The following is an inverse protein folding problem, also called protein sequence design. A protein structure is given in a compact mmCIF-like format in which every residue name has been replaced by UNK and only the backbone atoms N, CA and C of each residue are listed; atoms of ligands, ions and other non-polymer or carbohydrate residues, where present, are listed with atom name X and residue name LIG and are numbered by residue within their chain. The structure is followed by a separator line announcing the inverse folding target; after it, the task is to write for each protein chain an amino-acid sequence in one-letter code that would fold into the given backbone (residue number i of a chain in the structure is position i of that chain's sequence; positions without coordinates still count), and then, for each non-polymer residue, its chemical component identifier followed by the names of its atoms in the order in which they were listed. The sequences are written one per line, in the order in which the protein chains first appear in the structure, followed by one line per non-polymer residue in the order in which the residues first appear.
data_IF_365123109110
#
_entry.id   IF_365123109110
#
_cell.length_a   1.000
_cell.length_b   1.000
_cell.length_c   1.000
_cell.angle_alpha   90.00
_cell.angle_beta   90.00
_cell.angle_gamma   90.00
#
_symmetry.space_group_name_H-M   'P 1'
#
loop_
_entity.id
_entity.type
_entity.pdbx_description
1 polymer ?
#
# COMPACT_ATOMS: atom_id res chain seq x y z
N UNK A 1 -20.81 -5.04 -14.07
CA UNK A 1 -19.77 -4.26 -13.98
C UNK A 1 -20.60 -3.22 -14.33
N UNK A 2 -20.74 -1.36 -14.05
CA UNK A 2 -21.09 -0.50 -14.77
C UNK A 2 -19.79 0.44 -14.04
N UNK A 3 -19.74 1.32 -15.23
CA UNK A 3 -18.98 2.39 -15.27
C UNK A 3 -19.54 3.87 -15.40
N UNK A 4 -19.44 4.74 -14.28
CA UNK A 4 -20.29 5.97 -14.48
C UNK A 4 -18.79 6.72 -15.01
N UNK A 5 -17.99 7.70 -15.38
CA UNK A 5 -17.75 9.08 -15.71
C UNK A 5 -18.67 9.81 -15.38
N UNK A 6 -18.50 11.00 -14.23
CA UNK A 6 -19.25 11.65 -14.10
C UNK A 6 -17.89 13.23 -14.30
N UNK A 7 -18.17 13.95 -15.61
CA UNK A 7 -17.45 14.86 -16.40
C UNK A 7 -18.43 15.80 -15.95
N UNK A 8 -18.12 17.00 -15.11
CA UNK A 8 -18.28 18.29 -14.95
C UNK A 8 -19.20 17.96 -13.63
N UNK A 9 -20.69 19.17 -13.25
CA UNK A 9 -20.97 19.62 -12.85
C UNK A 9 -22.44 18.89 -12.75
N UNK A 10 -22.24 17.25 -12.86
CA UNK A 10 -23.86 16.25 -12.68
C UNK A 10 -23.83 16.13 -11.48
N UNK A 11 -24.98 16.83 -10.86
CA UNK A 11 -25.70 16.39 -9.24
C UNK A 11 -25.59 14.69 -9.09
N UNK A 12 -25.37 14.85 -8.00
CA UNK A 12 -25.46 13.75 -6.98
C UNK A 12 -26.35 13.12 -6.90
N UNK A 13 -28.01 13.62 -7.52
CA UNK A 13 -28.84 13.04 -7.63
C UNK A 13 -29.31 12.31 -8.53
N UNK A 14 -28.64 13.02 -9.71
CA UNK A 14 -28.56 12.15 -10.91
C UNK A 14 -27.64 10.83 -10.73
N UNK A 15 -26.67 10.15 -10.19
CA UNK A 15 -25.60 9.10 -10.03
C UNK A 15 -26.34 8.52 -9.39
N UNK A 16 -27.15 8.77 -8.39
CA UNK A 16 -28.02 8.16 -7.06
C UNK A 16 -29.05 7.79 -7.63
N UNK A 17 -29.97 8.23 -8.75
CA UNK A 17 -30.77 7.63 -9.35
C UNK A 17 -30.34 6.73 -10.29
N UNK A 18 -29.45 7.08 -10.66
CA UNK A 18 -28.77 5.75 -11.96
C UNK A 18 -28.89 4.29 -10.99
N UNK A 19 -27.70 4.78 -10.10
CA UNK A 19 -27.70 3.54 -9.00
C UNK A 19 -28.65 2.65 -8.13
N UNK A 20 -30.03 3.61 -8.12
CA UNK A 20 -31.06 2.96 -7.44
C UNK A 20 -31.93 2.33 -8.67
N UNK A 21 -31.98 2.75 -9.79
CA UNK A 21 -32.49 1.85 -10.72
C UNK A 21 -31.98 0.15 -11.21
N UNK A 22 -30.54 0.38 -10.31
CA UNK A 22 -29.82 -0.95 -10.42
C UNK A 22 -29.26 -1.57 -9.27
N UNK A 23 -30.23 -2.14 -8.59
CA UNK A 23 -30.05 -2.49 -7.57
C UNK A 23 -29.38 -3.48 -6.99
N UNK A 24 -28.79 -4.50 -8.31
CA UNK A 24 -28.86 -5.57 -8.43
C UNK A 24 -26.73 -5.69 -9.23
N UNK A 25 -26.27 -4.08 -8.92
CA UNK A 25 -24.98 -4.08 -9.14
C UNK A 25 -23.90 -4.87 -8.16
N UNK A 26 -22.76 -5.62 -8.69
CA UNK A 26 -21.97 -6.32 -7.99
C UNK A 26 -20.84 -5.37 -8.16
N UNK A 27 -20.34 -4.83 -9.15
CA UNK A 27 -19.31 -4.32 -9.33
C UNK A 27 -19.36 -2.54 -10.12
N UNK A 28 -19.02 -1.81 -9.47
CA UNK A 28 -19.42 -0.31 -9.48
C UNK A 28 -17.78 0.54 -9.89
N UNK A 29 -17.40 1.08 -11.10
CA UNK A 29 -16.67 2.01 -11.09
C UNK A 29 -17.08 3.64 -11.24
N UNK A 30 -16.45 4.18 -10.37
CA UNK A 30 -17.26 5.72 -10.04
C UNK A 30 -16.01 6.57 -10.88
N UNK A 31 -15.93 7.26 -11.27
CA UNK A 31 -14.72 8.66 -11.20
C UNK A 31 -15.21 9.82 -11.94
N UNK A 32 -15.22 10.91 -10.70
CA UNK A 32 -15.78 12.27 -10.48
C UNK A 32 -14.59 13.16 -10.63
N UNK A 33 -14.90 14.09 -11.49
CA UNK A 33 -14.38 15.36 -11.58
C UNK A 33 -14.37 16.59 -11.00
N UNK A 34 -15.98 16.66 -10.29
CA UNK A 34 -16.96 17.37 -10.10
C UNK A 34 -16.49 17.49 -8.70
N UNK A 35 -16.95 18.80 -7.99
CA UNK A 35 -16.53 19.35 -6.43
C UNK A 35 -17.35 18.73 -4.87
N UNK A 36 -18.77 18.15 -5.70
CA UNK A 36 -19.29 17.60 -4.65
C UNK A 36 -19.88 15.98 -4.63
N UNK A 37 -18.80 15.34 -3.68
CA UNK A 37 -19.12 14.13 -3.88
C UNK A 37 -20.07 13.36 -2.31
N UNK A 38 -20.74 14.28 -1.85
CA UNK A 38 -21.84 14.34 -0.55
C UNK A 38 -22.99 13.12 -0.92
N UNK A 39 -23.19 12.55 -0.48
CA UNK A 39 -23.80 11.27 -0.29
C UNK A 39 -24.53 10.35 -1.32
N UNK A 40 -23.80 9.98 -1.85
CA UNK A 40 -23.59 8.70 -2.95
C UNK A 40 -23.86 7.47 -2.51
N UNK A 41 -25.23 7.02 -2.86
CA UNK A 41 -26.07 6.07 -1.85
C UNK A 41 -25.28 4.72 -2.97
N UNK A 42 -24.89 4.05 -2.24
CA UNK A 42 -24.03 2.98 -2.91
C UNK A 42 -24.90 1.41 -2.99
N UNK A 43 -25.47 0.73 -4.18
CA UNK A 43 -26.18 -0.50 -3.43
C UNK A 43 -25.69 -1.60 -2.52
N UNK A 44 -26.75 -1.96 -1.75
CA UNK A 44 -25.76 -3.02 -0.80
C UNK A 44 -25.68 -4.23 -1.54
N UNK A 45 -25.81 -4.66 -2.46
CA UNK A 45 -25.16 -6.18 -3.08
C UNK A 45 -24.06 -6.03 -3.92
N UNK A 46 -23.26 -4.29 -3.52
CA UNK A 46 -22.22 -4.48 -4.17
C UNK A 46 -21.04 -5.01 -3.72
N UNK A 47 -20.35 -5.39 -4.45
CA UNK A 47 -18.81 -6.21 -4.42
C UNK A 47 -17.67 -6.04 -4.36
N UNK A 48 -17.27 -5.10 -5.29
CA UNK A 48 -16.41 -4.17 -6.26
C UNK A 48 -16.61 -2.85 -6.20
N UNK A 49 -15.43 -2.24 -5.67
CA UNK A 49 -16.02 -0.90 -5.63
C UNK A 49 -14.54 -0.32 -6.29
N UNK A 50 -14.45 0.42 -7.27
CA UNK A 50 -13.67 1.45 -7.50
C UNK A 50 -14.18 2.99 -7.52
N UNK A 51 -13.15 3.81 -6.96
CA UNK A 51 -13.41 5.28 -7.05
C UNK A 51 -12.51 5.82 -7.16
N UNK A 52 -12.46 6.85 -7.96
CA UNK A 52 -11.92 8.24 -8.55
C UNK A 52 -12.34 9.29 -8.51
N UNK A 53 -11.23 9.95 -7.57
CA UNK A 53 -12.04 11.57 -7.11
C UNK A 53 -11.08 12.60 -7.57
N UNK A 54 -10.85 13.10 -8.91
CA UNK A 54 -10.03 14.26 -8.68
C UNK A 54 -10.99 15.94 -8.87
N UNK A 55 -10.95 15.94 -7.59
CA UNK A 55 -11.33 17.25 -7.27
C UNK A 55 -9.95 18.14 -6.58
N UNK A 56 -10.70 19.82 -6.46
CA UNK A 56 -9.42 20.61 -6.03
C UNK A 56 -10.09 21.03 -4.72
N UNK A 57 -11.18 20.86 -4.09
CA UNK A 57 -11.64 21.37 -2.93
C UNK A 57 -11.62 20.38 -1.24
N UNK A 58 -11.28 18.88 -2.15
CA UNK A 58 -11.17 17.89 -0.70
C UNK A 58 -12.51 17.33 -0.69
N UNK A 59 -12.64 16.38 -0.40
CA UNK A 59 -13.80 16.06 0.01
C UNK A 59 -13.65 14.32 0.62
N UNK A 60 -15.20 14.25 1.73
CA UNK A 60 -15.12 13.03 2.38
C UNK A 60 -16.10 12.06 2.07
N UNK A 61 -15.68 10.53 2.54
CA UNK A 61 -16.07 9.69 1.29
C UNK A 61 -16.57 8.81 2.05
N UNK A 62 -18.33 8.80 1.89
CA UNK A 62 -19.30 7.71 2.68
C UNK A 62 -19.54 6.68 1.81
N UNK A 63 -18.75 5.60 2.14
CA UNK A 63 -19.16 4.31 1.51
C UNK A 63 -20.04 3.10 2.65
N UNK A 64 -21.07 2.71 1.89
CA UNK A 64 -21.83 1.84 2.99
C UNK A 64 -22.21 0.63 1.77
N UNK A 65 -21.56 -0.15 1.87
CA UNK A 65 -21.73 -1.22 0.99
C UNK A 65 -21.36 -2.58 1.78
N UNK A 66 -21.52 -3.44 2.77
CA UNK A 66 -21.53 -4.24 3.98
C UNK A 66 -21.13 -5.43 2.89
N UNK A 67 -21.33 -6.04 1.90
CA UNK A 67 -20.70 -7.31 1.08
C UNK A 67 -19.44 -6.79 0.76
N UNK A 68 -19.23 -5.58 0.58
CA UNK A 68 -17.73 -5.54 -0.54
C UNK A 68 -16.45 -6.39 -0.26
N UNK A 69 -16.16 -6.61 -1.26
CA UNK A 69 -14.94 -7.69 -0.85
C UNK A 69 -14.00 -6.82 -1.38
N UNK A 70 -13.76 -5.96 -2.55
CA UNK A 70 -12.68 -5.36 -3.38
C UNK A 70 -13.14 -3.77 -3.11
N UNK A 71 -12.10 -2.89 -2.89
CA UNK A 71 -12.00 -1.52 -2.35
C UNK A 71 -10.93 -1.00 -3.40
N UNK A 72 -10.92 0.09 -4.44
CA UNK A 72 -9.99 0.45 -4.92
C UNK A 72 -10.50 1.69 -4.80
N UNK A 73 -9.76 2.88 -3.93
CA UNK A 73 -9.69 4.50 -3.88
C UNK A 73 -8.51 5.18 -4.57
N UNK A 74 -9.06 6.26 -5.55
CA UNK A 74 -7.62 7.10 -5.72
C UNK A 74 -8.82 8.12 -5.38
N UNK A 75 -8.23 9.39 -4.91
CA UNK A 75 -8.64 10.59 -4.41
C UNK A 75 -7.52 11.74 -4.22
N UNK A 76 -7.66 13.13 -5.08
CA UNK A 76 -6.80 14.27 -4.57
C UNK A 76 -7.64 14.96 -3.58
N UNK A 77 -6.59 15.55 -2.76
CA UNK A 77 -7.56 16.27 -1.44
C UNK A 77 -8.05 15.08 -0.52
N UNK A 78 -7.78 14.11 -0.23
CA UNK A 78 -8.51 13.07 0.99
C UNK A 78 -8.97 14.06 2.15
N UNK A 79 -9.66 13.86 2.75
CA UNK A 79 -10.24 14.55 3.71
C UNK A 79 -10.59 13.46 4.76
N UNK A 80 -11.51 12.92 4.80
CA UNK A 80 -11.68 11.46 5.28
C UNK A 80 -12.73 10.43 4.71
N UNK A 81 -12.88 8.85 5.73
CA UNK A 81 -14.02 8.65 5.37
C UNK A 81 -15.52 8.07 6.37
N UNK A 82 -16.17 8.86 6.02
CA UNK A 82 -17.24 9.31 7.03
C UNK A 82 -17.93 7.97 7.52
N UNK A 83 -17.96 6.82 6.42
CA UNK A 83 -18.82 5.50 7.04
C UNK A 83 -17.69 4.23 6.61
N UNK A 84 -17.55 3.60 8.30
CA UNK A 84 -16.63 2.67 8.05
C UNK A 84 -17.28 1.40 8.60
N UNK A 85 -18.54 1.30 8.79
CA UNK A 85 -19.19 0.14 9.67
C UNK A 85 -19.11 -1.16 8.12
N UNK A 86 -18.73 -0.83 6.58
CA UNK A 86 -18.93 -1.78 5.87
C UNK A 86 -17.41 -2.22 5.45
N UNK A 87 -16.40 -2.20 6.16
CA UNK A 87 -14.68 -2.71 5.41
C UNK A 87 -14.33 -4.60 5.98
N UNK A 88 -15.75 -4.64 6.59
CA UNK A 88 -15.06 -6.13 7.48
C UNK A 88 -15.03 -7.05 6.53
N UNK A 89 -15.64 -6.95 5.23
CA UNK A 89 -15.62 -8.46 4.07
C UNK A 89 -14.51 -8.07 3.21
N UNK A 90 -13.80 -7.08 3.01
CA UNK A 90 -13.15 -6.21 2.34
C UNK A 90 -11.42 -7.35 2.05
N UNK A 91 -11.25 -7.92 1.29
CA UNK A 91 -10.55 -8.87 0.80
C UNK A 91 -9.28 -8.37 0.63
N UNK A 92 -9.46 -7.29 -0.35
CA UNK A 92 -8.62 -6.59 -1.10
C UNK A 92 -8.68 -5.34 -1.63
N UNK A 93 -8.11 -4.32 -0.48
CA UNK A 93 -7.64 -3.11 -1.14
C UNK A 93 -6.43 -2.30 -2.20
N UNK A 94 -6.54 -1.22 -2.75
CA UNK A 94 -6.01 -0.26 -3.12
C UNK A 94 -6.31 1.19 -2.46
N UNK A 95 -4.88 1.80 -2.30
CA UNK A 95 -5.25 2.82 -1.36
C UNK A 95 -4.36 4.28 -2.25
N UNK A 96 -4.85 5.56 -2.76
CA UNK A 96 -3.99 6.37 -3.69
C UNK A 96 -4.48 7.46 -3.06
N UNK A 97 -4.06 7.82 -2.35
CA UNK A 97 -4.40 9.42 -1.44
C UNK A 97 -4.22 10.08 -1.45
N UNK A 98 -3.89 11.67 -1.42
CA UNK A 98 -3.67 12.33 -1.65
C UNK A 98 -3.75 13.05 -0.20
N UNK A 99 -3.68 13.65 0.56
CA UNK A 99 -3.95 14.38 1.90
C UNK A 99 -3.63 15.27 1.44
N UNK A 100 -5.08 16.19 1.80
CA UNK A 100 -5.58 17.84 1.82
C UNK A 100 -4.68 18.52 2.55
N UNK A 101 -4.21 18.53 3.53
CA UNK A 101 -2.72 18.79 4.40
C UNK A 101 -2.29 18.11 5.33
N UNK A 102 -1.10 18.28 5.82
CA UNK A 102 -0.21 17.06 6.74
C UNK A 102 -0.73 17.09 8.08
N UNK A 103 -1.74 17.75 8.66
CA UNK A 103 -2.52 17.33 9.61
C UNK A 103 -3.26 16.22 9.77
N UNK A 104 -3.49 15.41 8.91
CA UNK A 104 -4.99 14.59 8.28
C UNK A 104 -4.20 13.82 7.91
N UNK A 105 -3.04 13.03 9.18
CA UNK A 105 -3.26 11.17 9.17
C UNK A 105 -3.72 11.04 9.61
N UNK A 106 -4.37 11.29 10.75
CA UNK A 106 -5.51 10.60 11.75
C UNK A 106 -6.52 9.85 10.68
N UNK A 107 -7.36 10.51 9.93
CA UNK A 107 -8.32 10.11 9.01
C UNK A 107 -7.64 8.19 8.20
N UNK A 108 -6.49 8.76 7.86
CA UNK A 108 -6.07 7.51 6.93
C UNK A 108 -5.37 6.39 7.97
N UNK A 109 -5.35 6.40 8.96
CA UNK A 109 -4.98 5.74 10.10
C UNK A 109 -6.44 4.91 10.33
N UNK A 110 -7.46 6.02 10.30
CA UNK A 110 -8.43 5.10 10.96
C UNK A 110 -9.12 4.36 9.55
N UNK A 111 -8.59 4.57 8.42
CA UNK A 111 -9.06 3.87 7.22
C UNK A 111 -8.28 2.22 7.42
N UNK A 112 -7.05 3.05 7.42
CA UNK A 112 -6.10 1.51 7.51
C UNK A 112 -7.06 0.59 9.08
N UNK A 113 -7.18 1.40 9.82
CA UNK A 113 -7.59 0.29 10.79
C UNK A 113 -9.02 -0.32 10.83
N UNK A 114 -10.03 0.04 9.67
CA UNK A 114 -11.06 -0.84 9.15
C UNK A 114 -10.56 -1.74 8.45
N UNK A 115 -9.57 -1.37 7.01
CA UNK A 115 -9.09 -2.75 6.50
C UNK A 115 -8.26 -3.27 7.25
N UNK A 116 -8.10 -3.75 8.38
CA UNK A 116 -7.09 -4.26 9.12
C UNK A 116 -7.38 -6.41 9.10
N UNK A 117 -8.94 -6.56 8.29
CA UNK A 117 -9.03 -8.10 8.23
C UNK A 117 -8.42 -8.50 6.54
N UNK A 118 -8.45 -7.32 5.58
CA UNK A 118 -7.44 -7.22 4.24
C UNK A 118 -7.00 -8.51 3.91
N UNK A 119 -6.85 -9.15 3.03
CA UNK A 119 -5.39 -10.11 2.55
C UNK A 119 -4.73 -9.74 2.25
N UNK A 120 -5.11 -8.74 1.09
CA UNK A 120 -4.18 -7.73 -0.10
C UNK A 120 -4.19 -6.53 0.14
N UNK A 121 -3.00 -5.99 0.53
CA UNK A 121 -3.62 -4.69 0.08
C UNK A 121 -2.32 -4.05 -0.48
N UNK A 122 -2.72 -2.91 -1.63
CA UNK A 122 -1.66 -1.90 -1.85
C UNK A 122 -1.41 -0.36 -1.75
N UNK A 123 -0.89 -0.09 -1.16
CA UNK A 123 -0.50 1.50 -0.76
C UNK A 123 0.05 2.30 -1.99
N UNK A 124 -0.28 2.94 -2.67
CA UNK A 124 0.54 3.94 -3.92
C UNK A 124 1.44 4.75 -3.05
N UNK A 125 2.25 5.42 -3.76
CA UNK A 125 3.09 6.51 -3.50
C UNK A 125 2.98 8.12 -2.77
N UNK A 126 1.75 8.47 -2.88
CA UNK A 126 0.88 9.41 -2.44
C UNK A 126 0.39 9.54 -0.57
N UNK A 127 -0.31 7.68 -0.85
CA UNK A 127 -0.32 7.46 0.41
C UNK A 127 0.51 7.03 1.32
N UNK A 128 1.63 6.45 0.96
CA UNK A 128 2.91 5.98 1.78
C UNK A 128 3.69 7.27 1.93
N UNK A 129 3.41 8.40 1.27
CA UNK A 129 4.46 9.99 1.43
C UNK A 129 3.97 10.27 2.50
N UNK A 130 2.43 9.93 2.92
CA UNK A 130 2.05 10.69 3.80
C UNK A 130 2.07 9.67 5.44
N UNK A 131 2.34 8.45 5.36
CA UNK A 131 3.37 7.93 5.95
C UNK A 131 4.01 7.96 6.61
N UNK A 132 5.03 7.98 5.79
CA UNK A 132 6.46 8.08 6.02
C UNK A 132 7.02 10.00 6.49
N UNK A 133 6.06 10.82 6.14
CA UNK A 133 6.47 11.84 6.64
C UNK A 133 6.01 12.15 8.16
N UNK A 134 5.44 11.39 9.01
CA UNK A 134 4.81 11.66 10.17
C UNK A 134 6.13 11.07 11.39
N UNK A 135 6.58 11.75 12.11
CA UNK A 135 7.49 11.06 13.14
C UNK A 135 7.28 9.97 14.64
N UNK A 136 5.72 9.67 13.83
CA UNK A 136 5.37 9.25 15.18
C UNK A 136 4.87 7.21 14.68
N UNK A 137 5.27 6.89 15.83
CA UNK A 137 5.44 5.52 15.52
C UNK A 137 4.10 4.84 14.94
N UNK A 138 3.81 4.36 14.36
CA UNK A 138 2.83 4.08 13.23
C UNK A 138 1.65 3.12 14.66
N UNK A 139 0.80 3.97 14.70
CA UNK A 139 -0.29 3.68 15.47
C UNK A 139 -1.55 3.13 14.88
N UNK A 140 -0.93 2.21 14.00
CA UNK A 140 -2.46 0.92 13.57
C UNK A 140 -2.56 -0.35 14.03
N UNK A 141 -3.71 -0.76 14.06
CA UNK A 141 -3.81 -2.11 14.43
C UNK A 141 -2.97 -3.33 13.77
N UNK A 142 -3.01 -4.39 14.25
CA UNK A 142 -2.38 -5.24 13.76
C UNK A 142 -2.99 -6.33 11.78
N UNK A 143 -2.95 -5.97 11.54
CA UNK A 143 -3.16 -7.03 10.17
C UNK A 143 -2.84 -8.23 10.23
N UNK A 144 -3.40 -9.03 10.95
CA UNK A 144 -3.49 -10.56 11.21
C UNK A 144 -4.06 -11.30 10.09
N UNK A 145 -4.66 -10.86 9.01
CA UNK A 145 -4.97 -11.97 8.02
C UNK A 145 -4.09 -11.20 6.59
N UNK A 146 -2.90 -10.13 6.59
CA UNK A 146 -3.07 -9.38 5.74
C UNK A 146 -1.57 -10.34 4.99
N UNK A 147 -2.10 -11.15 3.58
CA UNK A 147 -0.82 -12.10 3.21
C UNK A 147 -0.32 -11.68 2.04
N UNK A 148 -0.43 -10.44 1.15
CA UNK A 148 -0.04 -9.68 0.38
C UNK A 148 0.26 -8.09 0.34
N UNK A 149 1.46 -7.66 0.43
CA UNK A 149 1.42 -6.04 0.64
C UNK A 149 2.65 -5.83 -0.40
N UNK A 150 1.94 -4.46 -0.84
CA UNK A 150 2.43 -3.86 -2.28
C UNK A 150 3.00 -2.58 -1.55
N UNK A 151 3.95 -1.79 -1.81
CA UNK A 151 4.28 -0.71 -1.39
C UNK A 151 5.01 0.29 -2.45
N UNK A 152 4.38 1.02 -2.61
CA UNK A 152 5.04 2.06 -4.18
C UNK A 152 5.41 3.10 -2.67
N UNK A 153 6.88 3.43 -2.64
CA UNK A 153 7.42 4.08 -1.66
C UNK A 153 7.89 5.27 -2.93
N UNK A 154 8.00 7.15 -2.13
CA UNK A 154 8.53 7.86 -2.44
C UNK A 154 9.77 8.04 -2.19
N UNK A 155 10.24 7.29 -0.94
CA UNK A 155 11.57 7.43 -0.72
C UNK A 155 11.52 6.04 -0.32
N UNK A 156 13.11 5.03 -0.20
CA UNK A 156 13.35 3.92 0.65
C UNK A 156 13.45 4.44 2.06
N UNK A 157 12.51 3.67 3.15
CA UNK A 157 13.21 4.02 4.66
C UNK A 157 12.75 2.20 5.10
N UNK A 158 13.95 2.37 5.43
CA UNK A 158 13.82 0.53 6.19
C UNK A 158 13.39 0.44 7.24
N UNK A 159 13.29 1.55 8.62
CA UNK A 159 12.73 1.58 9.44
C UNK A 159 11.32 2.07 9.69
N UNK A 160 10.97 2.43 8.78
CA UNK A 160 9.44 2.54 8.57
C UNK A 160 8.94 1.17 7.70
N UNK A 161 9.78 0.05 7.19
CA UNK A 161 9.45 -1.17 6.45
C UNK A 161 9.27 -1.86 7.34
N UNK A 162 10.19 -1.70 8.23
CA UNK A 162 10.25 -3.10 9.54
C UNK A 162 9.40 -2.68 10.73
N UNK A 163 9.57 -1.39 10.99
CA UNK A 163 7.60 -1.20 11.74
C UNK A 163 6.63 -1.50 11.35
N UNK A 164 6.37 -1.63 9.72
CA UNK A 164 5.00 -2.20 9.42
C UNK A 164 5.23 -3.49 8.98
N UNK A 165 6.14 -4.55 8.87
CA UNK A 165 6.06 -5.75 9.05
C UNK A 165 6.13 -6.47 10.44
N UNK A 166 6.38 -5.59 11.15
CA UNK A 166 5.92 -5.92 12.72
C UNK A 166 4.13 -6.04 13.04
N UNK A 167 3.17 -5.36 12.24
CA UNK A 167 2.03 -5.10 12.39
C UNK A 167 1.61 -6.17 11.31
N UNK A 168 2.29 -7.06 10.57
CA UNK A 168 1.83 -7.90 9.54
C UNK A 168 2.70 -9.49 9.52
N UNK A 169 1.79 -9.89 10.58
CA UNK A 169 2.45 -11.21 11.59
C UNK A 169 2.31 -12.38 10.87
N UNK A 170 1.39 -12.51 9.32
CA UNK A 170 1.35 -13.29 8.39
C UNK A 170 1.50 -13.35 7.35
N UNK A 171 2.46 -12.23 7.13
CA UNK A 171 2.95 -12.10 5.35
C UNK A 171 3.22 -12.56 5.25
N UNK A 172 3.16 -13.04 3.77
CA UNK A 172 3.66 -14.37 2.65
C UNK A 172 4.74 -13.57 1.42
N UNK A 173 4.07 -12.24 1.12
CA UNK A 173 4.61 -11.54 0.24
C UNK A 173 4.61 -9.95 -0.07
N UNK A 174 5.92 -9.95 0.24
CA UNK A 174 6.22 -7.90 0.33
C UNK A 174 6.71 -7.58 -1.49
N UNK A 175 5.82 -6.83 -1.82
CA UNK A 175 6.63 -6.07 -2.91
C UNK A 175 6.82 -4.58 -2.66
N UNK A 176 8.00 -4.14 -2.91
CA UNK A 176 8.13 -2.56 -2.98
C UNK A 176 8.68 -2.04 -4.48
N UNK A 177 8.03 -0.73 -4.56
CA UNK A 177 8.56 -0.31 -5.47
C UNK A 177 9.29 1.68 -4.62
N UNK A 178 10.19 1.55 -5.52
CA UNK A 178 10.88 2.76 -5.12
C UNK A 178 10.83 4.11 -6.10
N UNK A 179 10.12 5.18 -5.90
CA UNK A 179 9.35 5.71 -7.33
C UNK A 179 10.90 6.93 -7.51
N UNK A 180 10.69 7.80 -6.47
CA UNK A 180 12.01 8.94 -6.23
C UNK A 180 13.66 8.48 -5.86
N UNK A 181 14.54 9.37 -6.65
CA UNK A 181 15.89 9.11 -6.10
C UNK A 181 16.21 10.10 -5.18
N UNK A 182 15.89 10.86 -4.34
CA UNK A 182 16.28 11.51 -3.33
C UNK A 182 15.57 11.31 -1.74
N UNK A 183 15.82 10.18 -1.41
CA UNK A 183 15.89 9.96 0.01
C UNK A 183 16.59 11.18 1.11
N UNK A 184 15.66 11.55 2.18
CA UNK A 184 16.65 11.82 3.43
C UNK A 184 17.57 10.89 3.65
N UNK A 185 18.82 10.94 4.04
CA UNK A 185 19.74 10.12 4.24
C UNK A 185 19.07 9.75 6.22
N UNK A 186 18.30 8.77 5.96
CA UNK A 186 17.99 7.93 7.04
C UNK A 186 18.74 6.78 7.54
N UNK A 187 20.15 6.44 8.69
CA UNK A 187 20.29 5.85 8.73
C UNK A 187 19.94 4.53 9.48
N UNK A 188 20.35 2.93 8.84
CA UNK A 188 19.68 1.80 9.10
C UNK A 188 20.08 1.91 10.79
N UNK A 189 18.88 2.10 11.96
CA UNK A 189 18.76 1.41 13.11
C UNK A 189 18.62 0.11 13.36
N UNK A 190 19.46 -0.60 13.30
CA UNK A 190 19.07 -2.24 13.90
C UNK A 190 18.43 -2.18 14.36
N UNK A 191 16.83 -2.68 14.67
CA UNK A 191 15.66 -3.45 15.67
C UNK A 191 16.19 -4.68 16.26
N UNK A 192 15.79 -4.34 17.27
CA UNK A 192 16.42 -5.48 18.37
C UNK A 192 15.65 -7.44 18.21
N UNK A 193 14.39 -6.72 17.39
CA UNK A 193 13.58 -8.14 17.31
C UNK A 193 13.35 -7.89 15.82
N UNK A 194 13.78 -9.38 15.09
CA UNK A 194 13.33 -9.80 13.51
C UNK A 194 11.26 -9.88 13.82
N UNK A 195 10.83 -8.72 12.72
CA UNK A 195 9.44 -8.99 12.60
C UNK A 195 9.00 -10.64 12.46
N UNK A 196 7.93 -11.06 12.97
CA UNK A 196 7.18 -12.31 12.77
C UNK A 196 7.29 -12.94 11.71
N UNK A 197 6.57 -12.39 10.80
CA UNK A 197 6.38 -12.63 9.54
C UNK A 197 7.90 -13.19 8.54
N UNK A 198 8.82 -12.55 9.13
CA UNK A 198 10.22 -12.25 8.46
C UNK A 198 10.97 -13.91 8.94
N UNK A 199 9.93 -14.44 10.09
CA UNK A 199 10.70 -15.63 10.69
C UNK A 199 9.51 -17.10 10.42
N UNK A 200 8.50 -16.60 10.06
CA UNK A 200 7.45 -17.83 10.16
C UNK A 200 6.58 -17.75 8.71
N UNK A 201 6.33 -16.20 8.17
CA UNK A 201 5.71 -16.60 6.71
C UNK A 201 6.04 -15.55 5.64
N UNK A 202 6.73 -14.91 5.47
CA UNK A 202 7.29 -14.32 4.38
C UNK A 202 8.34 -15.35 3.36
N UNK A 203 7.89 -15.63 2.14
CA UNK A 203 8.49 -15.92 1.17
C UNK A 203 8.63 -15.65 -0.01
N UNK A 204 8.60 -14.33 -0.08
CA UNK A 204 8.78 -13.95 -1.56
C UNK A 204 8.85 -12.22 -0.91
N UNK A 205 9.76 -11.49 -1.48
CA UNK A 205 10.26 -9.97 -1.49
C UNK A 205 10.52 -10.63 -3.03
N UNK A 206 9.69 -8.98 -3.72
CA UNK A 206 10.36 -7.79 -4.71
C UNK A 206 10.89 -6.64 -4.19
N UNK A 207 11.85 -6.40 -4.93
CA UNK A 207 12.39 -4.79 -4.76
C UNK A 207 12.20 -4.17 -6.18
N UNK A 208 11.72 -3.40 -6.14
CA UNK A 208 11.66 -2.21 -8.28
C UNK A 208 12.37 -0.82 -7.59
N UNK A 209 12.99 -0.60 -8.39
CA UNK A 209 13.39 0.19 -8.62
C UNK A 209 14.81 0.80 -7.33
N UNK A 210 15.60 -0.20 -7.25
CA UNK A 210 16.83 0.13 -6.66
C UNK A 210 17.79 0.12 -6.90
N UNK A 211 18.43 1.32 -5.52
CA UNK A 211 19.28 2.27 -6.05
C UNK A 211 20.45 1.64 -5.71
N UNK A 212 20.54 0.76 -5.03
CA UNK A 212 21.86 0.36 -4.17
C UNK A 212 22.25 1.05 -3.17
N UNK A 213 21.22 2.16 -2.40
CA UNK A 213 21.40 2.92 -1.18
C UNK A 213 22.02 1.87 -0.11
N UNK A 214 22.73 2.46 0.93
CA UNK A 214 23.34 2.06 1.72
C UNK A 214 21.91 1.42 2.64
N UNK A 215 21.00 1.75 2.89
CA UNK A 215 19.98 1.70 3.76
C UNK A 215 18.83 -0.18 3.22
N UNK A 216 19.13 0.76 1.76
CA UNK A 216 18.39 -0.61 0.80
C UNK A 216 19.35 -2.01 0.92
N UNK A 217 20.93 -1.94 0.79
CA UNK A 217 21.35 -2.96 0.71
C UNK A 217 21.35 -3.32 2.33
N UNK A 218 21.19 -2.81 3.35
CA UNK A 218 21.47 -3.10 4.73
C UNK A 218 19.99 -4.17 5.01
N UNK A 219 18.85 -3.37 4.42
CA UNK A 219 17.49 -3.99 4.60
C UNK A 219 17.76 -5.83 4.23
N UNK A 220 18.52 -6.17 2.91
CA UNK A 220 18.22 -6.81 2.19
C UNK A 220 19.36 -7.83 2.85
N UNK A 221 20.66 -7.57 3.47
CA UNK A 221 20.85 -8.10 4.00
C UNK A 221 20.30 -8.65 5.65
N UNK A 222 19.84 -7.96 6.20
CA UNK A 222 18.69 -8.08 7.61
C UNK A 222 17.54 -9.21 7.16
N UNK A 223 17.21 -8.71 5.69
CA UNK A 223 16.15 -10.00 5.53
C UNK A 223 17.00 -11.33 4.97
N UNK A 224 17.85 -11.25 4.54
CA UNK A 224 18.50 -12.59 4.52
C UNK A 224 18.81 -13.58 5.81
N UNK A 225 19.51 -12.13 6.60
CA UNK A 225 19.65 -12.65 7.93
C UNK A 225 18.66 -13.68 8.77
N UNK A 226 17.69 -13.21 8.29
CA UNK A 226 16.68 -13.60 9.77
C UNK A 226 14.97 -14.22 9.00
N UNK A 227 14.96 -14.03 7.40
CA UNK A 227 14.24 -14.33 6.73
C UNK A 227 14.12 -16.20 6.66
N UNK A 228 13.83 -17.19 8.07
CA UNK A 228 14.23 -18.33 7.60
C UNK A 228 13.35 -19.34 6.73
N UNK A 229 12.12 -18.46 6.57
CA UNK A 229 11.38 -19.32 5.59
C UNK A 229 11.41 -18.79 4.21
N UNK A 230 12.01 -17.83 3.86
CA UNK A 230 12.08 -17.15 2.81
C UNK A 230 12.54 -17.68 1.62
N UNK A 231 11.88 -17.48 0.56
CA UNK A 231 11.93 -18.35 -0.95
C UNK A 231 13.19 -17.60 -2.14
N UNK A 232 12.33 -16.29 -2.29
CA UNK A 232 13.06 -15.73 -3.46
C UNK A 232 13.03 -14.34 -2.78
N UNK A 233 14.13 -13.42 -3.31
CA UNK A 233 14.13 -11.92 -3.33
C UNK A 233 14.58 -12.07 -4.59
N UNK A 234 13.93 -11.01 -5.27
CA UNK A 234 13.97 -10.24 -6.49
C UNK A 234 14.17 -8.92 -6.64
N UNK A 235 15.82 -8.59 -7.02
CA UNK A 235 15.58 -7.18 -7.02
C UNK A 235 15.45 -6.93 -8.07
N UNK A 236 15.00 -5.43 -8.54
CA UNK A 236 14.68 -5.43 -10.22
C UNK A 236 15.40 -3.58 -9.85
N UNK A 237 16.54 -3.26 -10.45
CA UNK A 237 17.59 -2.09 -9.86
C UNK A 237 17.16 -1.19 -11.03
N UNK A 238 17.24 0.34 -10.15
CA UNK A 238 17.02 1.71 -11.34
C UNK A 238 17.49 1.24 -12.02
N UNK A 239 17.42 2.10 -13.41
CA UNK A 239 18.25 2.58 -14.46
C UNK A 239 19.48 2.95 -14.57
N UNK A 240 19.72 3.90 -13.12
CA UNK A 240 20.47 5.17 -12.92
C UNK A 240 21.87 4.12 -12.11
N UNK A 241 21.63 2.63 -11.62
CA UNK A 241 22.32 1.78 -11.31
C UNK A 241 23.79 1.34 -12.07
N UNK A 242 24.81 1.64 -12.21
CA UNK A 242 25.50 1.22 -13.41
C UNK A 242 26.29 0.12 -12.47
N UNK A 243 26.87 -0.82 -13.65
CA UNK A 243 27.14 -2.02 -13.62
C UNK A 243 28.67 -2.44 -12.71
N UNK A 244 29.33 -1.37 -12.08
CA UNK A 244 30.22 -1.55 -11.45
C UNK A 244 30.05 -1.89 -9.84
N UNK A 245 28.78 -0.69 -9.55
CA UNK A 245 28.08 -0.80 -7.97
C UNK A 245 26.91 -2.37 -8.25
N UNK A 246 26.53 -2.84 -9.15
CA UNK A 246 25.73 -3.02 -9.25
C UNK A 246 26.55 -5.15 -8.78
N UNK A 247 27.76 -4.97 -9.55
CA UNK A 247 28.45 -5.99 -9.41
C UNK A 247 28.99 -5.94 -8.11
N UNK A 248 29.34 -5.07 -7.28
CA UNK A 248 30.28 -4.87 -5.58
C UNK A 248 28.27 -5.30 -5.01
N UNK A 249 27.61 -4.53 -5.32
CA UNK A 249 26.23 -5.01 -4.43
C UNK A 249 26.21 -6.83 -4.14
N UNK A 250 25.74 -7.07 -5.54
CA UNK A 250 25.96 -8.65 -5.56
C UNK A 250 27.27 -9.50 -4.72
N UNK A 251 27.93 -9.35 -5.27
CA UNK A 251 29.21 -9.73 -4.36
C UNK A 251 29.06 -9.18 -2.90
N UNK A 252 28.85 -8.46 -2.61
CA UNK A 252 28.24 -8.21 -0.83
C UNK A 252 26.94 -8.88 -0.51
N UNK A 253 26.12 -9.02 -1.15
CA UNK A 253 24.75 -10.00 -0.99
C UNK A 253 25.34 -11.21 -1.15
N UNK A 254 25.88 -11.71 -1.95
CA UNK A 254 26.46 -12.98 -2.38
C UNK A 254 27.37 -13.54 -0.90
N UNK A 255 27.54 -12.80 0.25
CA UNK A 255 28.66 -12.96 1.10
C UNK A 255 27.80 -13.21 2.47
N UNK A 256 26.05 -12.67 2.36
CA UNK A 256 25.59 -12.70 3.49
C UNK A 256 24.93 -14.05 4.09
N UNK A 257 25.56 -14.50 5.16
CA UNK A 257 24.97 -15.85 5.82
C UNK A 257 23.06 -15.54 5.61
N UNK A 258 22.63 -16.82 4.41
CA UNK A 258 21.26 -17.06 4.64
C UNK A 258 20.99 -17.71 5.56
N UNK A 259 19.45 -17.28 6.69
CA UNK A 259 19.07 -18.00 7.59
C UNK A 259 18.56 -19.02 6.77
N UNK A 260 17.18 -19.10 5.62
CA UNK A 260 16.97 -19.53 4.68
C UNK A 260 17.95 -20.41 3.64
N UNK A 261 17.88 -21.56 3.74
CA UNK A 261 19.32 -22.57 2.31
C UNK A 261 18.09 -22.33 0.96
N UNK A 262 16.80 -22.34 0.99
CA UNK A 262 16.11 -21.88 -0.17
C UNK A 262 16.50 -20.86 -0.94
N UNK A 263 16.16 -19.77 -0.47
CA UNK A 263 16.34 -18.54 -0.52
C UNK A 263 17.31 -18.15 -2.06
N UNK A 264 16.70 -17.95 -2.91
CA UNK A 264 17.11 -17.99 -4.40
C UNK A 264 17.26 -16.26 -4.49
N UNK A 265 18.55 -15.18 -4.88
CA UNK A 265 18.33 -13.85 -4.54
C UNK A 265 18.70 -13.74 -6.19
N UNK A 266 17.74 -12.87 -7.02
CA UNK A 266 17.95 -12.72 -8.32
C UNK A 266 17.82 -11.57 -8.66
N UNK A 267 19.11 -10.74 -9.57
CA UNK A 267 19.01 -9.82 -9.46
C UNK A 267 19.20 -9.25 -11.02
N UNK A 268 17.77 -8.44 -11.22
CA UNK A 268 17.16 -8.00 -12.89
C UNK A 268 17.29 -6.84 -13.53
N UNK A 269 17.89 -6.76 -14.27
CA UNK A 269 17.81 -4.96 -14.57
C UNK A 269 16.63 -5.28 -15.75
N UNK A 270 15.64 -4.38 -16.00
CA UNK A 270 14.66 -4.55 -16.42
C UNK A 270 15.27 -3.09 -17.83
#
# INVERSE_FOLDING_TARGET
MLLIDVLGNVEVAFVNALLYGCPNIEALDLHFLSDSLENVCLPASLKRLKIQIDNDFGSSLEINAPDLEYLNIYQHKFIDVLSMNSFHNVVEASLDLFPFSYNFVDPLLKLLNTLSRTKHLVLSGSTTKWLLGEPRDLFFQEFRYLLHLELILPWFNSNYLLSLLQKCPVLQVLKIQNKEQSPPILGWAPQPNAPKCLVSHLTFIQFKGFLGLPDEVSFVEHVLQEGLVLKTIMIISDISLDQSKKYDILKRLSNVPRASRMCQLTFDCI
#
